data_IF_197165754383
#
_entry.id   IF_197165754383
#
_cell.length_a   1.000
_cell.length_b   1.000
_cell.length_c   1.000
_cell.angle_alpha   90.00
_cell.angle_beta   90.00
_cell.angle_gamma   90.00
#
_symmetry.space_group_name_H-M   'P 1'
#
loop_
_entity.id
_entity.type
_entity.pdbx_description
1 polymer ?
#
# COMPACT_ATOMS: atom_id res chain seq x y z
N UNK A 1 36.51 -22.96 78.26
CA UNK A 1 36.59 -21.66 78.30
C UNK A 1 35.74 -20.96 77.21
N UNK A 2 34.53 -20.52 77.32
CA UNK A 2 34.41 -19.51 77.73
C UNK A 2 33.46 -19.13 76.19
N UNK A 3 32.26 -19.15 75.97
CA UNK A 3 31.44 -17.96 76.47
C UNK A 3 30.85 -17.63 75.14
N UNK A 4 29.80 -17.25 74.38
CA UNK A 4 28.67 -16.67 75.18
C UNK A 4 27.62 -15.75 74.26
N UNK A 5 26.31 -16.36 74.17
CA UNK A 5 25.17 -15.06 73.72
C UNK A 5 24.92 -14.56 72.50
N UNK A 6 24.08 -15.43 72.06
CA UNK A 6 22.27 -15.19 71.85
C UNK A 6 22.34 -12.99 71.47
N UNK A 7 21.66 -13.33 70.07
CA UNK A 7 20.16 -12.64 70.57
C UNK A 7 19.39 -12.75 69.49
N UNK A 8 18.22 -13.19 69.16
CA UNK A 8 16.77 -13.40 68.43
C UNK A 8 16.73 -11.64 68.27
N UNK A 9 16.53 -11.26 67.38
CA UNK A 9 15.47 -10.63 67.13
C UNK A 9 14.54 -10.98 65.53
N UNK A 10 13.17 -10.83 65.83
CA UNK A 10 12.02 -11.03 64.87
C UNK A 10 11.55 -9.60 64.34
N UNK A 11 11.49 -9.37 63.22
CA UNK A 11 10.41 -8.71 62.57
C UNK A 11 10.01 -8.84 61.52
N UNK A 12 8.78 -9.56 60.99
CA UNK A 12 7.69 -8.82 60.32
C UNK A 12 7.95 -8.55 58.94
N UNK A 13 7.72 -8.83 57.90
CA UNK A 13 6.27 -9.07 57.78
C UNK A 13 6.25 -7.53 56.64
N UNK A 14 6.66 -7.56 55.36
CA UNK A 14 5.99 -6.22 54.76
C UNK A 14 5.82 -7.09 52.99
N UNK A 15 4.88 -6.69 52.41
CA UNK A 15 4.39 -6.74 51.81
C UNK A 15 4.96 -6.90 50.65
N UNK A 16 5.30 -7.93 49.40
CA UNK A 16 5.59 -8.01 48.22
C UNK A 16 4.59 -7.33 47.07
N UNK A 17 4.03 -5.78 46.78
CA UNK A 17 3.14 -5.79 46.08
C UNK A 17 4.16 -5.83 44.70
N UNK A 18 3.53 -6.83 44.21
CA UNK A 18 3.64 -6.91 42.17
C UNK A 18 2.69 -5.73 41.61
N UNK A 19 3.81 -4.58 41.59
CA UNK A 19 3.28 -3.95 40.62
C UNK A 19 3.25 -4.43 39.47
N UNK A 20 2.66 -5.27 38.92
CA UNK A 20 2.04 -5.67 37.13
C UNK A 20 1.91 -3.97 36.95
N UNK A 21 2.78 -3.24 35.91
CA UNK A 21 2.77 -2.25 35.44
C UNK A 21 2.71 -2.54 33.98
N UNK A 22 0.89 -2.88 33.97
CA UNK A 22 0.59 -3.32 32.21
C UNK A 22 1.38 -1.84 31.93
N UNK A 23 2.09 -2.32 31.14
CA UNK A 23 2.93 -1.46 29.76
C UNK A 23 1.77 -1.48 28.73
N UNK A 24 1.00 -0.89 28.95
CA UNK A 24 -0.31 -0.40 27.57
C UNK A 24 0.75 0.09 26.07
N UNK A 25 1.39 -0.38 25.94
CA UNK A 25 2.28 -0.15 24.36
C UNK A 25 1.09 0.92 23.96
N UNK A 26 1.67 1.97 23.74
CA UNK A 26 0.94 3.05 22.97
C UNK A 26 1.04 2.84 21.31
N UNK A 27 0.14 1.46 21.02
CA UNK A 27 0.10 1.39 19.85
C UNK A 27 -0.72 2.28 18.76
N UNK A 28 0.22 3.00 18.06
CA UNK A 28 -0.11 4.24 17.23
C UNK A 28 -1.59 3.88 16.80
N UNK A 29 -2.41 4.37 16.47
CA UNK A 29 -3.66 4.38 15.99
C UNK A 29 -3.43 4.23 14.41
N UNK A 30 -4.34 3.18 13.56
CA UNK A 30 -3.81 3.40 12.45
C UNK A 30 -4.57 4.50 11.76
N UNK A 31 -3.80 5.01 10.65
CA UNK A 31 -4.35 6.09 9.90
C UNK A 31 -5.76 5.67 8.89
N UNK A 32 -6.79 6.44 8.43
CA UNK A 32 -7.85 6.14 7.85
C UNK A 32 -8.13 7.39 6.99
N UNK A 33 -8.88 7.47 6.14
CA UNK A 33 -9.13 8.43 5.03
C UNK A 33 -10.15 8.63 5.09
N UNK A 34 -10.87 9.34 5.12
CA UNK A 34 -12.58 9.75 4.59
C UNK A 34 -13.21 10.43 4.13
N UNK A 35 -13.46 10.10 3.04
CA UNK A 35 -13.98 11.52 1.59
C UNK A 35 -15.33 10.85 1.55
N UNK A 36 -15.91 12.60 1.46
CA UNK A 36 -17.59 12.36 1.48
C UNK A 36 -17.67 13.79 1.31
N UNK A 37 -18.37 14.77 0.31
CA UNK A 37 -19.03 16.12 0.14
C UNK A 37 -19.45 16.42 0.92
N UNK A 38 -20.29 15.78 1.88
CA UNK A 38 -21.22 16.22 2.62
C UNK A 38 -20.29 16.51 4.35
N UNK A 39 -20.41 17.76 4.52
CA UNK A 39 -19.46 18.44 5.82
C UNK A 39 -20.37 17.14 6.89
N UNK A 40 -21.48 17.18 7.21
CA UNK A 40 -22.21 16.58 8.52
C UNK A 40 -22.26 14.88 8.30
N UNK A 41 -22.02 14.62 6.89
CA UNK A 41 -21.89 12.93 7.06
C UNK A 41 -20.36 13.06 7.22
N UNK A 42 -19.22 13.36 6.90
CA UNK A 42 -17.94 13.23 6.90
C UNK A 42 -17.46 13.59 8.64
N UNK A 43 -18.50 14.42 9.15
CA UNK A 43 -18.12 14.79 10.42
C UNK A 43 -18.83 13.42 11.42
N UNK A 44 -19.19 12.90 11.24
CA UNK A 44 -20.07 11.57 11.79
C UNK A 44 -19.58 10.85 11.26
N UNK A 45 -18.96 10.34 10.33
CA UNK A 45 -17.92 9.37 10.01
C UNK A 45 -16.71 9.30 10.93
N UNK A 46 -16.00 10.44 10.84
CA UNK A 46 -15.05 11.04 11.85
C UNK A 46 -14.87 11.02 13.24
N UNK A 47 -16.49 11.49 13.73
CA UNK A 47 -16.36 11.19 15.12
C UNK A 47 -16.90 9.58 15.76
N UNK A 48 -17.57 8.86 15.09
CA UNK A 48 -17.72 7.59 15.23
C UNK A 48 -16.92 6.73 14.85
N UNK A 49 -15.52 6.76 14.10
CA UNK A 49 -14.22 6.70 14.04
C UNK A 49 -12.72 6.53 14.50
N UNK A 50 -12.61 7.87 15.54
CA UNK A 50 -11.38 8.34 15.92
C UNK A 50 -11.63 7.77 17.43
N UNK A 51 -12.35 6.57 18.01
CA UNK A 51 -12.14 6.08 18.75
C UNK A 51 -11.26 5.01 18.82
N UNK A 52 -11.27 4.36 17.44
CA UNK A 52 -10.17 3.03 17.11
C UNK A 52 -8.92 3.76 16.01
N UNK A 53 -9.17 4.61 15.35
CA UNK A 53 -8.63 5.11 14.19
C UNK A 53 -7.89 7.03 14.56
N UNK A 54 -7.01 6.92 13.81
CA UNK A 54 -6.46 8.20 13.48
C UNK A 54 -7.07 8.90 11.97
N UNK A 55 -7.80 9.94 12.06
CA UNK A 55 -8.60 10.33 10.75
C UNK A 55 -8.18 11.35 9.92
N UNK A 56 -8.01 11.41 8.44
CA UNK A 56 -7.71 11.94 7.52
C UNK A 56 -9.19 12.51 6.78
N UNK A 57 -9.80 14.27 6.76
CA UNK A 57 -10.60 13.21 6.08
C UNK A 57 -10.57 14.62 5.16
N UNK A 58 -11.34 14.45 3.72
CA UNK A 58 -11.80 15.56 2.67
C UNK A 58 -13.05 15.84 2.01
N UNK A 59 -13.59 17.04 2.17
CA UNK A 59 -14.76 16.69 0.80
C UNK A 59 -14.06 16.72 -0.89
N UNK A 60 -12.86 16.85 -1.55
CA UNK A 60 -12.60 16.98 -2.40
C UNK A 60 -12.04 15.51 -3.06
N UNK A 61 -12.46 14.69 -4.19
CA UNK A 61 -12.41 13.58 -4.48
C UNK A 61 -10.87 13.55 -4.82
N UNK A 62 -10.62 14.76 -5.83
CA UNK A 62 -9.44 15.21 -6.72
C UNK A 62 -8.07 15.38 -5.54
N UNK A 63 -8.43 15.41 -4.38
CA UNK A 63 -6.80 15.70 -3.32
C UNK A 63 -6.75 14.83 -2.35
N UNK A 64 -8.52 13.66 -2.54
CA UNK A 64 -8.16 12.21 -2.17
C UNK A 64 -7.40 11.12 -2.31
N UNK A 65 -6.52 11.27 -3.45
CA UNK A 65 -5.72 11.05 -4.49
C UNK A 65 -4.04 11.40 -3.36
N UNK A 66 -4.31 12.79 -3.62
CA UNK A 66 -2.50 13.36 -2.82
C UNK A 66 -2.70 13.00 -1.32
N UNK A 67 -3.67 12.87 -0.86
CA UNK A 67 -3.64 12.22 0.80
C UNK A 67 -3.48 10.88 0.83
N UNK A 68 -3.88 10.27 0.41
CA UNK A 68 -3.81 8.45 0.43
C UNK A 68 -2.28 8.25 0.16
N UNK A 69 -1.53 9.16 -0.58
CA UNK A 69 -0.10 9.46 -1.38
C UNK A 69 0.98 9.58 0.25
N UNK A 70 0.35 10.35 0.79
CA UNK A 70 0.89 11.39 1.56
C UNK A 70 1.30 10.84 3.22
N UNK A 71 -0.54 10.90 3.33
CA UNK A 71 -0.75 10.46 4.67
C UNK A 71 -0.68 8.23 4.68
N UNK A 72 -0.62 7.79 3.89
CA UNK A 72 -0.38 6.03 3.61
C UNK A 72 -1.54 5.76 4.84
N UNK A 73 -2.48 6.34 4.29
CA UNK A 73 -3.70 5.26 5.26
C UNK A 73 -3.85 3.42 5.11
N UNK A 74 -3.96 3.71 6.57
CA UNK A 74 -4.59 1.76 6.13
C UNK A 74 -5.88 1.47 5.92
N UNK A 75 -6.75 2.24 5.98
CA UNK A 75 -8.26 1.68 4.91
C UNK A 75 -8.13 3.48 4.22
N UNK A 76 -9.67 3.80 3.34
CA UNK A 76 -10.12 4.73 2.88
C UNK A 76 -11.88 4.30 2.91
N UNK A 77 -12.46 5.16 3.64
CA UNK A 77 -14.10 5.21 3.53
C UNK A 77 -14.52 6.01 2.53
N UNK A 78 -14.94 5.95 1.63
CA UNK A 78 -15.51 6.38 0.33
C UNK A 78 -16.76 6.37 0.07
N UNK A 79 -17.27 7.98 -0.08
CA UNK A 79 -19.07 8.15 -0.98
C UNK A 79 -18.64 8.16 -2.21
N UNK A 80 -19.78 7.39 -2.88
CA UNK A 80 -20.06 7.19 -4.02
C UNK A 80 -20.57 8.81 -4.72
N UNK A 81 -21.62 9.14 -4.49
CA UNK A 81 -22.05 10.23 -4.86
C UNK A 81 -21.57 11.84 -4.38
N UNK A 82 -20.34 11.71 -4.83
CA UNK A 82 -20.13 13.21 -4.98
C UNK A 82 -19.89 14.02 -6.32
N UNK A 83 -20.37 15.43 -6.33
CA UNK A 83 -20.30 16.37 -7.49
C UNK A 83 -18.87 16.02 -8.21
N UNK A 84 -18.48 16.37 -9.55
CA UNK A 84 -17.29 16.46 -10.24
C UNK A 84 -17.09 15.31 -10.36
N UNK A 85 -16.19 14.63 -10.14
CA UNK A 85 -15.48 13.57 -9.60
C UNK A 85 -16.16 12.21 -8.75
N UNK A 86 -16.86 11.58 -9.45
CA UNK A 86 -17.21 10.29 -8.38
C UNK A 86 -16.65 9.49 -7.46
N UNK A 87 -17.08 8.82 -6.49
CA UNK A 87 -16.46 8.08 -6.07
C UNK A 87 -16.07 6.87 -6.67
N UNK A 88 -16.83 6.71 -7.95
CA UNK A 88 -16.30 5.03 -8.75
C UNK A 88 -15.35 5.50 -9.56
N UNK A 89 -15.05 6.35 -10.06
CA UNK A 89 -13.65 6.88 -10.78
C UNK A 89 -12.88 7.22 -9.66
N UNK A 90 -12.81 7.49 -8.69
CA UNK A 90 -11.78 7.66 -7.42
C UNK A 90 -11.21 6.67 -7.09
N UNK A 91 -12.16 5.54 -6.69
CA UNK A 91 -12.29 3.81 -6.30
C UNK A 91 -11.29 3.55 -7.80
N UNK A 92 -11.83 3.64 -8.85
CA UNK A 92 -10.65 3.56 -9.85
C UNK A 92 -9.42 3.49 -9.97
N UNK A 93 -9.43 4.87 -9.69
CA UNK A 93 -7.56 5.17 -9.63
C UNK A 93 -7.36 4.57 -8.61
N UNK A 94 -7.53 4.74 -7.75
CA UNK A 94 -6.94 4.39 -6.42
C UNK A 94 -6.56 3.08 -6.70
N UNK A 95 -7.57 2.09 -7.35
CA UNK A 95 -6.93 0.57 -7.65
C UNK A 95 -5.85 0.73 -8.58
N UNK A 96 -5.79 1.62 -9.70
CA UNK A 96 -4.91 1.77 -10.48
C UNK A 96 -3.63 1.68 -10.32
N UNK A 97 -3.34 2.40 -9.44
CA UNK A 97 -1.92 3.03 -8.84
C UNK A 97 -1.43 1.94 -7.72
N UNK A 98 -0.48 1.59 -7.96
CA UNK A 98 0.24 0.33 -7.22
C UNK A 98 0.56 0.29 -5.62
N UNK A 99 0.48 1.51 -5.63
CA UNK A 99 0.79 1.91 -3.86
C UNK A 99 -0.38 2.05 -3.66
N UNK A 100 -1.87 2.69 -3.74
CA UNK A 100 -3.15 2.72 -2.93
C UNK A 100 -3.85 1.31 -3.34
N UNK A 101 -3.62 0.90 -4.54
CA UNK A 101 -4.46 -0.82 -4.91
C UNK A 101 -4.73 -1.74 -3.99
N UNK A 102 -3.53 -1.63 -2.74
CA UNK A 102 -3.37 -2.67 -1.66
C UNK A 102 -4.31 -1.49 -0.32
N UNK A 103 -4.60 -0.38 -0.47
CA UNK A 103 -5.35 0.02 0.50
C UNK A 103 -6.65 -0.12 0.53
N UNK A 104 -7.04 -0.93 1.54
CA UNK A 104 -8.86 -1.09 1.45
C UNK A 104 -9.98 -0.40 1.40
N UNK A 105 -10.40 -0.34 0.18
CA UNK A 105 -11.65 0.77 -0.02
C UNK A 105 -12.73 0.39 0.79
N UNK A 106 -13.85 1.06 1.68
CA UNK A 106 -15.19 0.73 1.92
C UNK A 106 -15.70 2.02 1.69
N UNK A 107 -16.38 1.20 0.69
CA UNK A 107 -17.88 2.05 0.16
C UNK A 107 -18.97 2.57 1.20
N UNK A 108 -19.43 3.71 1.11
CA UNK A 108 -20.28 4.16 1.88
C UNK A 108 -21.44 4.91 1.36
N UNK A 109 -22.25 4.95 1.40
CA UNK A 109 -23.47 5.49 0.39
C UNK A 109 -24.95 5.07 0.65
N UNK A 110 -25.59 6.02 0.20
CA UNK A 110 -27.64 6.27 0.14
C UNK A 110 -27.71 5.61 -0.96
N UNK A 111 -27.06 4.76 -2.03
CA UNK A 111 -27.23 3.55 -3.05
C UNK A 111 -27.60 2.72 -3.07
N UNK A 112 -28.94 2.05 -2.96
CA UNK A 112 -28.82 0.52 -3.17
C UNK A 112 -27.72 -0.60 -3.06
N UNK A 113 -27.08 -1.70 -2.05
CA UNK A 113 -26.08 -2.04 -2.73
C UNK A 113 -26.67 -3.13 -3.59
N UNK A 114 -27.65 -4.05 -3.82
CA UNK A 114 -27.75 -4.39 -4.38
C UNK A 114 -27.93 -4.34 -5.94
N UNK A 115 -27.92 -2.60 -6.01
CA UNK A 115 -27.45 -2.43 -7.57
C UNK A 115 -26.42 -1.86 -7.61
N UNK A 116 -24.78 -1.81 -6.67
CA UNK A 116 -23.98 -0.92 -7.29
C UNK A 116 -22.51 -1.93 -6.44
N UNK A 117 -23.08 -2.96 -5.43
CA UNK A 117 -22.08 -3.71 -4.78
C UNK A 117 -21.10 -4.30 -5.35
N UNK A 118 -21.49 -5.04 -6.59
CA UNK A 118 -20.86 -5.89 -7.56
C UNK A 118 -20.08 -5.06 -8.23
N UNK A 119 -20.43 -3.48 -9.01
CA UNK A 119 -19.88 -3.28 -9.69
C UNK A 119 -18.58 -2.37 -8.97
N UNK A 120 -19.11 -1.87 -7.45
CA UNK A 120 -18.10 -1.48 -6.70
C UNK A 120 -16.75 -2.13 -6.65
N UNK A 121 -16.98 -3.75 -6.19
CA UNK A 121 -15.92 -4.51 -6.27
C UNK A 121 -15.07 -4.74 -6.96
N UNK A 122 -15.77 -4.90 -8.46
CA UNK A 122 -15.44 -4.53 -9.92
C UNK A 122 -14.04 -3.66 -9.84
N UNK A 123 -14.50 -2.63 -9.64
CA UNK A 123 -13.42 -1.43 -9.45
C UNK A 123 -12.43 -1.33 -8.19
N UNK A 124 -12.09 -2.41 -7.24
CA UNK A 124 -11.12 -2.86 -6.62
C UNK A 124 -12.00 -2.33 -5.26
N UNK A 125 -13.11 -1.88 -4.63
CA UNK A 125 -13.88 -1.90 -3.54
C UNK A 125 -13.48 -3.33 -2.61
N UNK A 126 -13.23 -3.13 -1.45
CA UNK A 126 -13.18 -4.33 -0.30
C UNK A 126 -14.82 -4.38 0.04
N UNK A 127 -15.42 -3.69 0.71
CA UNK A 127 -16.55 -3.61 0.93
C UNK A 127 -17.76 -2.44 0.79
N UNK A 128 -18.61 -2.86 0.51
CA UNK A 128 -19.96 -1.95 1.01
C UNK A 128 -21.37 -1.78 1.83
N UNK A 129 -21.37 -0.74 2.11
CA UNK A 129 -22.11 0.08 3.71
C UNK A 129 -23.02 0.61 2.51
N UNK A 130 -24.76 0.43 3.17
CA UNK A 130 -25.48 1.50 2.54
C UNK A 130 -25.82 2.64 4.19
N UNK A 131 -26.16 3.64 3.53
CA UNK A 131 -26.64 4.71 4.67
C UNK A 131 -27.86 4.65 4.90
N UNK A 132 -28.26 4.19 6.51
CA UNK A 132 -27.62 4.56 7.38
C UNK A 132 -26.45 3.91 8.04
N UNK A 133 -25.35 3.96 8.28
CA UNK A 133 -24.17 2.91 8.18
C UNK A 133 -24.33 2.37 9.32
N UNK A 134 -24.19 1.35 9.79
CA UNK A 134 -24.46 0.48 11.02
C UNK A 134 -22.40 0.34 11.35
N UNK A 135 -22.23 1.29 11.93
CA UNK A 135 -20.79 1.71 12.47
C UNK A 135 -20.16 0.14 13.08
N UNK A 136 -21.16 -0.69 14.06
CA UNK A 136 -20.33 -1.99 14.79
C UNK A 136 -20.39 -2.75 13.43
N UNK A 137 -20.99 -3.12 12.43
CA UNK A 137 -20.48 -3.86 11.23
C UNK A 137 -19.04 -3.33 10.86
N UNK A 138 -19.30 -1.80 10.33
CA UNK A 138 -18.41 -1.47 9.45
C UNK A 138 -16.66 -1.24 10.23
N UNK A 139 -16.89 -1.19 11.72
CA UNK A 139 -15.58 -1.22 12.44
C UNK A 139 -14.66 -2.66 12.48
N UNK A 140 -15.97 -3.64 12.52
CA UNK A 140 -15.66 -5.45 12.72
C UNK A 140 -15.31 -5.68 11.50
N UNK A 141 -15.75 -4.89 10.37
CA UNK A 141 -15.30 -5.59 9.04
C UNK A 141 -13.74 -5.21 8.75
N UNK A 142 -13.38 -3.84 9.04
CA UNK A 142 -12.40 -3.22 9.09
C UNK A 142 -11.69 -3.60 9.65
N UNK A 143 -11.57 -4.31 10.94
CA UNK A 143 -10.82 -5.05 11.89
C UNK A 143 -9.99 -5.92 11.10
N UNK A 144 -10.77 -6.79 10.36
CA UNK A 144 -10.80 -8.26 10.03
C UNK A 144 -9.69 -8.02 8.95
N UNK A 145 -10.45 -7.03 7.97
CA UNK A 145 -9.53 -6.68 6.37
C UNK A 145 -8.21 -6.20 7.01
N UNK A 146 -8.17 -4.83 8.22
CA UNK A 146 -6.78 -4.83 8.58
C UNK A 146 -5.64 -5.54 8.96
N UNK A 147 -5.97 -6.89 9.83
CA UNK A 147 -5.22 -7.60 10.69
C UNK A 147 -4.97 -8.76 9.49
N UNK A 148 -5.49 -9.39 8.91
CA UNK A 148 -5.33 -9.99 7.41
C UNK A 148 -4.20 -9.57 6.60
N UNK A 149 -4.68 -7.92 6.13
CA UNK A 149 -3.67 -7.02 5.42
C UNK A 149 -2.43 -7.05 5.64
N UNK A 150 -1.52 -7.20 4.60
CA UNK A 150 -0.32 -7.13 5.16
C UNK A 150 0.16 -5.70 4.70
N UNK A 151 1.06 -5.07 5.48
CA UNK A 151 1.48 -3.75 5.40
C UNK A 151 2.02 -3.20 4.17
N UNK A 152 1.56 -2.25 3.01
CA UNK A 152 1.78 -1.67 2.23
C UNK A 152 3.62 -1.25 2.31
N UNK A 153 3.93 -2.88 2.30
CA UNK A 153 6.34 -2.48 1.99
C UNK A 153 6.71 -1.42 1.31
N UNK A 154 5.88 -1.36 0.02
CA UNK A 154 6.42 -0.50 -0.94
C UNK A 154 6.49 1.02 -0.65
N UNK A 155 7.78 1.39 -1.17
CA UNK A 155 8.16 2.63 -0.54
C UNK A 155 7.92 3.93 -2.08
N UNK A 156 7.86 3.48 -2.93
CA UNK A 156 7.01 4.14 -4.21
C UNK A 156 6.01 4.20 -4.99
N UNK A 157 5.24 4.62 -5.43
CA UNK A 157 4.06 4.37 -6.35
C UNK A 157 4.85 3.68 -7.73
N UNK A 158 3.73 2.94 -7.75
CA UNK A 158 3.95 1.96 -9.28
C UNK A 158 3.08 2.55 -10.47
N UNK A 159 2.87 2.94 -11.16
CA UNK A 159 2.08 3.28 -12.32
C UNK A 159 1.44 1.76 -12.96
N UNK A 160 0.49 0.62 -12.93
CA UNK A 160 0.33 0.36 -14.49
C UNK A 160 0.35 1.54 -15.62
N UNK A 161 1.29 1.27 -16.60
CA UNK A 161 1.54 1.80 -17.84
C UNK A 161 2.49 0.81 -18.46
N UNK A 162 2.13 0.82 -19.46
CA UNK A 162 2.75 0.04 -21.10
C UNK A 162 3.48 1.01 -21.50
N UNK A 163 5.31 1.08 -21.65
CA UNK A 163 5.77 1.83 -21.36
C UNK A 163 6.44 0.92 -22.91
N UNK A 164 7.28 0.67 -24.27
CA UNK A 164 8.30 0.24 -25.15
C UNK A 164 9.33 0.40 -24.57
N UNK A 165 10.11 -0.63 -23.86
CA UNK A 165 11.46 -0.80 -23.88
C UNK A 165 12.33 -1.24 -24.48
N UNK A 166 13.57 -1.04 -25.03
CA UNK A 166 14.87 -2.03 -25.12
C UNK A 166 15.44 -2.29 -24.29
N UNK A 167 15.95 -3.63 -23.72
CA UNK A 167 16.59 -4.09 -23.12
C UNK A 167 18.44 -4.63 -23.89
N UNK A 168 19.08 -4.32 -23.32
CA UNK A 168 20.23 -5.41 -23.35
C UNK A 168 20.91 -5.70 -22.10
N UNK A 169 21.69 -6.60 -22.43
CA UNK A 169 22.71 -7.43 -21.76
C UNK A 169 23.21 -8.49 -21.80
N UNK A 170 23.25 -8.98 -21.29
CA UNK A 170 23.87 -10.65 -21.06
C UNK A 170 22.78 -11.51 -20.21
N UNK A 171 23.00 -12.95 -21.08
CA UNK A 171 21.66 -13.83 -20.50
C UNK A 171 22.59 -14.67 -19.58
N UNK A 172 22.35 -15.58 -18.49
CA UNK A 172 22.80 -16.60 -17.36
C UNK A 172 23.62 -17.50 -18.38
N UNK A 173 23.35 -17.69 -19.64
CA UNK A 173 24.57 -18.50 -20.64
C UNK A 173 26.09 -17.83 -21.66
N UNK A 174 26.20 -16.46 -20.49
CA UNK A 174 26.61 -15.20 -21.19
C UNK A 174 26.88 -14.87 -23.03
N UNK A 175 25.07 -15.48 -23.41
CA UNK A 175 24.94 -14.96 -24.70
C UNK A 175 24.51 -13.61 -24.21
N UNK A 176 24.65 -12.57 -25.15
CA UNK A 176 24.56 -11.18 -25.17
C UNK A 176 22.76 -11.13 -26.29
N UNK A 177 22.56 -10.28 -25.58
CA UNK A 177 21.08 -10.38 -26.06
C UNK A 177 20.67 -8.66 -26.31
N UNK A 178 19.82 -8.93 -27.17
CA UNK A 178 19.18 -7.48 -27.46
C UNK A 178 17.14 -7.49 -27.95
N UNK A 179 16.51 -7.07 -27.27
CA UNK A 179 15.42 -7.27 -26.95
C UNK A 179 14.51 -5.80 -26.60
N UNK A 180 13.07 -6.55 -27.58
CA UNK A 180 11.51 -5.30 -26.91
C UNK A 180 11.06 -6.22 -26.28
N UNK A 181 10.39 -5.07 -25.14
CA UNK A 181 9.39 -5.44 -24.63
C UNK A 181 8.30 -4.63 -23.88
N UNK A 182 7.46 -4.58 -23.34
CA UNK A 182 6.19 -3.73 -23.08
C UNK A 182 6.22 -3.80 -21.39
N UNK A 183 6.24 -2.53 -20.26
CA UNK A 183 5.96 -3.02 -19.23
C UNK A 183 4.64 -2.70 -18.80
N UNK A 184 4.57 -3.69 -17.28
CA UNK A 184 3.12 -4.50 -17.02
C UNK A 184 3.11 -2.87 -16.11
N UNK A 185 4.14 -2.39 -15.03
CA UNK A 185 3.75 -1.38 -14.63
C UNK A 185 5.27 -0.52 -14.22
N UNK A 186 5.56 0.57 -13.71
CA UNK A 186 6.75 1.51 -13.75
C UNK A 186 6.60 2.24 -12.78
N UNK A 187 7.78 2.27 -11.56
CA UNK A 187 8.16 3.39 -10.69
C UNK A 187 9.05 4.38 -11.01
N UNK A 188 9.29 5.35 -9.78
CA UNK A 188 10.51 6.32 -10.50
C UNK A 188 11.97 4.99 -10.08
N UNK A 189 11.62 4.59 -9.61
CA UNK A 189 13.20 3.43 -9.70
C UNK A 189 12.92 2.27 -9.99
N UNK A 190 12.02 1.96 -10.92
CA UNK A 190 12.24 0.39 -11.72
C UNK A 190 10.75 -0.01 -12.52
N UNK A 191 10.65 -0.76 -12.50
CA UNK A 191 9.34 -1.46 -13.90
C UNK A 191 9.74 -2.72 -14.02
N UNK A 192 8.40 -3.95 -14.11
CA UNK A 192 8.28 -5.02 -14.74
C UNK A 192 7.93 -5.10 -15.65
N UNK A 193 8.27 -6.26 -16.30
CA UNK A 193 8.55 -6.44 -17.90
C UNK A 193 8.40 -8.39 -18.33
N UNK A 194 7.62 -8.49 -19.36
CA UNK A 194 8.03 -9.73 -19.81
C UNK A 194 9.49 -9.77 -20.57
N UNK A 195 10.03 -10.70 -20.15
CA UNK A 195 11.46 -11.27 -20.91
C UNK A 195 12.14 -12.18 -21.18
N UNK A 196 12.35 -12.42 -22.81
CA UNK A 196 12.11 -14.15 -22.91
C UNK A 196 13.88 -14.21 -23.29
N UNK A 197 14.77 -13.51 -22.30
CA UNK A 197 15.94 -13.63 -21.91
C UNK A 197 16.21 -14.13 -20.76
N UNK A 198 16.89 -15.09 -20.42
CA UNK A 198 17.15 -15.92 -18.81
C UNK A 198 17.96 -15.33 -17.98
N UNK A 199 17.56 -14.20 -17.18
CA UNK A 199 18.79 -13.19 -16.26
C UNK A 199 18.55 -14.22 -15.09
N UNK A 200 19.92 -13.60 -14.46
CA UNK A 200 20.03 -13.89 -13.26
C UNK A 200 19.95 -12.20 -12.24
N UNK A 201 19.37 -13.03 -10.80
CA UNK A 201 19.39 -11.97 -9.83
C UNK A 201 20.29 -11.22 -9.89
N UNK A 202 20.21 -9.69 -10.21
CA UNK A 202 21.68 -8.83 -9.62
C UNK A 202 22.50 -8.47 -11.51
N UNK A 203 22.09 -9.19 -12.25
CA UNK A 203 23.04 -9.19 -13.32
C UNK A 203 22.10 -7.65 -13.90
N UNK A 204 23.53 -6.78 -14.22
CA UNK A 204 22.77 -5.18 -14.71
C UNK A 204 22.46 -5.68 -16.51
N UNK A 205 21.91 -4.96 -16.25
CA UNK A 205 20.99 -4.31 -17.83
C UNK A 205 20.73 -3.01 -18.62
N UNK A 206 21.16 -2.61 -19.74
CA UNK A 206 21.01 -1.22 -20.22
C UNK A 206 19.60 -1.36 -20.74
N UNK A 207 19.08 0.00 -20.50
CA UNK A 207 17.73 0.05 -20.76
C UNK A 207 17.53 1.69 -21.65
N UNK A 208 16.61 1.26 -22.41
CA UNK A 208 16.23 2.28 -23.53
C UNK A 208 15.19 2.38 -23.35
N UNK A 209 14.50 4.43 -23.78
CA UNK A 209 13.03 4.07 -23.94
C UNK A 209 12.90 4.23 -25.48
N UNK A 210 11.86 3.59 -25.83
CA UNK A 210 11.38 3.59 -27.36
C UNK A 210 10.29 4.06 -27.64
N UNK A 211 10.54 5.32 -27.98
CA UNK A 211 10.16 6.08 -29.12
C UNK A 211 9.92 6.64 -30.89
N UNK A 212 10.10 7.74 -31.47
CA UNK A 212 10.59 7.99 -32.60
C UNK A 212 11.81 7.79 -32.57
N UNK A 213 12.92 7.40 -31.36
CA UNK A 213 14.03 6.80 -31.52
C UNK A 213 14.42 6.51 -30.28
N UNK A 214 15.44 5.72 -30.03
CA UNK A 214 16.08 4.73 -28.68
C UNK A 214 16.44 6.00 -28.12
N UNK A 215 16.37 5.82 -26.66
CA UNK A 215 17.13 6.88 -25.86
C UNK A 215 17.33 6.18 -24.77
N UNK A 216 18.60 6.06 -24.52
CA UNK A 216 19.54 5.26 -23.07
C UNK A 216 18.85 6.01 -21.87
N UNK A 217 17.79 5.59 -21.12
CA UNK A 217 17.60 5.72 -19.53
C UNK A 217 18.01 4.99 -18.17
N UNK A 218 18.52 4.68 -18.57
CA UNK A 218 19.60 3.87 -17.28
C UNK A 218 20.41 2.56 -17.42
N UNK A 219 20.60 2.05 -16.29
CA UNK A 219 21.08 0.83 -15.93
C UNK A 219 20.26 0.00 -14.66
N UNK A 220 19.56 -0.93 -15.20
CA UNK A 220 18.62 -1.86 -14.39
C UNK A 220 19.03 -2.91 -13.81
N UNK A 221 18.92 -3.66 -12.12
CA UNK A 221 19.27 -4.73 -12.68
C UNK A 221 17.75 -6.00 -12.03
N UNK A 222 18.39 -6.83 -12.56
CA UNK A 222 17.14 -7.79 -12.54
C UNK A 222 16.82 -8.24 -10.52
N UNK A 223 16.12 -7.61 -9.65
CA UNK A 223 15.73 -8.14 -8.29
C UNK A 223 14.58 -8.70 -8.51
N UNK A 224 13.55 -9.22 -8.78
CA UNK A 224 12.74 -10.31 -8.79
C UNK A 224 12.71 -10.84 -10.30
N UNK A 225 12.04 -12.52 -10.10
CA UNK A 225 11.91 -13.21 -10.73
C UNK A 225 10.29 -14.15 -10.52
N UNK A 226 9.47 -13.85 -11.65
CA UNK A 226 7.95 -14.38 -10.86
C UNK A 226 7.81 -15.28 -12.56
N UNK A 227 6.96 -16.47 -12.52
CA UNK A 227 6.21 -17.17 -13.29
C UNK A 227 7.87 -17.97 -13.76
N UNK A 228 8.64 -18.62 -12.90
CA UNK A 228 9.37 -19.31 -13.01
C UNK A 228 9.25 -20.51 -14.10
N UNK A 229 9.56 -21.07 -15.15
CA UNK A 229 9.27 -21.97 -15.84
C UNK A 229 8.11 -22.02 -16.98
N UNK A 230 7.90 -20.94 -17.32
CA UNK A 230 6.69 -20.12 -18.15
C UNK A 230 7.80 -19.92 -19.43
N UNK A 231 7.25 -19.97 -21.03
CA UNK A 231 8.12 -19.53 -21.98
C UNK A 231 8.57 -17.93 -21.71
N UNK A 232 7.84 -17.38 -21.11
CA UNK A 232 8.04 -15.79 -20.42
C UNK A 232 7.84 -15.42 -19.40
N UNK A 233 9.49 -15.52 -18.88
CA UNK A 233 9.77 -14.79 -17.72
C UNK A 233 9.22 -13.36 -16.87
N UNK A 234 8.98 -12.90 -16.33
CA UNK A 234 8.16 -11.94 -15.74
C UNK A 234 9.40 -11.72 -14.94
N UNK A 235 10.19 -10.14 -15.31
CA UNK A 235 11.28 -9.64 -14.40
C UNK A 235 10.75 -8.00 -13.77
N UNK A 236 11.10 -8.38 -12.41
CA UNK A 236 11.10 -6.74 -11.73
C UNK A 236 12.33 -5.98 -11.89
N UNK A 237 12.74 -4.97 -12.33
CA UNK A 237 13.51 -4.32 -12.62
C UNK A 237 13.79 -3.05 -11.92
N UNK A 238 14.87 -3.19 -10.84
CA UNK A 238 15.57 -1.80 -10.30
C UNK A 238 16.36 -1.30 -11.06
N UNK A 239 16.42 0.20 -11.06
CA UNK A 239 17.33 1.24 -11.70
C UNK A 239 18.84 1.30 -10.52
N UNK A 240 19.98 0.92 -11.07
CA UNK A 240 21.46 1.07 -10.48
C UNK A 240 21.64 2.25 -10.72
N UNK A 241 21.28 2.89 -11.92
CA UNK A 241 21.76 4.33 -12.44
C UNK A 241 20.76 4.89 -13.12
N UNK A 242 19.98 5.40 -12.74
CA UNK A 242 19.00 6.21 -13.80
C UNK A 242 19.26 7.37 -14.59
N UNK A 243 19.02 8.08 -15.70
CA UNK A 243 19.46 9.19 -16.05
C UNK A 243 17.95 9.78 -16.08
N UNK A 244 18.03 11.30 -16.06
CA UNK A 244 16.65 12.32 -16.16
C UNK A 244 15.54 12.17 -16.85
N UNK A 245 15.92 11.16 -17.98
CA UNK A 245 15.13 10.73 -18.87
C UNK A 245 14.14 9.62 -18.60
N UNK A 246 13.93 9.19 -17.37
CA UNK A 246 13.00 8.14 -17.23
C UNK A 246 11.38 8.89 -17.48
N UNK A 247 10.80 7.90 -17.53
CA UNK A 247 8.92 8.78 -17.69
C UNK A 247 8.60 9.05 -16.14
N UNK A 248 9.01 8.45 -15.13
CA UNK A 248 8.76 9.15 -13.83
C UNK A 248 9.89 9.38 -13.04
N UNK A 249 10.15 10.55 -12.13
CA UNK A 249 11.24 11.30 -11.63
C UNK A 249 10.54 10.79 -10.33
N UNK A 250 11.43 10.79 -9.24
CA UNK A 250 11.39 10.72 -8.06
C UNK A 250 10.94 12.33 -7.34
N UNK A 251 10.40 12.31 -6.53
CA UNK A 251 10.02 13.73 -5.99
C UNK A 251 10.96 13.94 -4.58
#
# INVERSE_FOLDING_TARGET
>A
MSDVMSKTAVAEGAGTGTSESVRAADSKKKKILIVDDDADVRNLHALRMKDVYDVVQTEDPEEALGLALEHKPAAILLDLMMPRLSGFELCQTLHALSYTSLIPIFVISGESANKYRSHCESLGATAYFEKPVDYKALKARMCEVLETSQPNRRGEVRLNMRVVLKLRGTDIAGKKFELTTVTENVSPSGFLCPCSASLKQGEPIEVFLVTESERFVGRANAVRIESRGAPWQRYGFQFSENNNDWILRAT
#
